data_IF_798188847112
#
_entry.id   IF_798188847112
#
_cell.length_a   1.000
_cell.length_b   1.000
_cell.length_c   1.000
_cell.angle_alpha   90.00
_cell.angle_beta   90.00
_cell.angle_gamma   90.00
#
_symmetry.space_group_name_H-M   'P 1'
#
loop_
_entity.id
_entity.type
_entity.pdbx_description
1 polymer ?
#
# COMPACT_ATOMS: atom_id res chain seq x y z
N UNK A 1 31.71 33.73 -27.73
CA UNK A 1 31.25 34.68 -27.89
C UNK A 1 29.88 34.51 -27.53
N UNK A 2 28.46 35.07 -26.84
CA UNK A 2 28.26 33.76 -25.90
C UNK A 2 27.02 33.30 -25.41
N UNK A 3 26.54 32.16 -24.92
CA UNK A 3 25.70 31.91 -23.75
C UNK A 3 24.16 31.63 -24.39
N UNK A 4 23.86 30.49 -24.47
CA UNK A 4 22.89 29.85 -24.00
C UNK A 4 22.72 29.21 -22.91
N UNK A 5 21.69 29.36 -21.93
CA UNK A 5 21.28 29.21 -20.79
C UNK A 5 21.40 27.47 -20.14
N UNK A 6 21.33 27.03 -19.22
CA UNK A 6 21.45 26.10 -18.22
C UNK A 6 19.73 25.91 -18.11
N UNK A 7 19.36 24.49 -17.80
CA UNK A 7 18.19 23.83 -18.15
C UNK A 7 17.42 24.38 -16.21
N UNK A 8 15.95 24.71 -17.13
CA UNK A 8 15.28 25.15 -15.48
C UNK A 8 14.79 23.72 -14.85
N UNK A 9 15.31 23.73 -13.72
CA UNK A 9 15.21 22.96 -12.35
C UNK A 9 13.80 22.93 -12.18
N UNK A 10 12.59 22.03 -12.19
CA UNK A 10 11.61 21.61 -11.83
C UNK A 10 11.37 20.92 -10.80
N UNK A 11 11.40 21.52 -9.64
CA UNK A 11 10.62 20.86 -8.05
C UNK A 11 10.33 21.77 -7.18
N UNK A 12 9.44 21.60 -6.36
CA UNK A 12 8.11 22.97 -6.04
C UNK A 12 9.20 23.46 -4.78
N UNK A 13 9.45 24.81 -4.60
CA UNK A 13 9.09 25.76 -3.88
C UNK A 13 8.32 25.27 -2.26
N UNK A 14 8.76 25.32 -1.26
CA UNK A 14 8.26 25.79 0.26
C UNK A 14 7.37 26.82 0.10
N UNK A 15 6.31 26.83 0.40
CA UNK A 15 5.19 27.89 0.67
C UNK A 15 5.78 28.80 1.53
N UNK A 16 5.68 30.68 1.49
CA UNK A 16 6.25 31.49 2.27
C UNK A 16 5.07 31.77 3.06
N UNK A 17 5.17 31.41 4.57
CA UNK A 17 4.63 31.94 5.50
C UNK A 17 5.01 31.78 6.68
N UNK A 18 6.35 32.19 6.95
CA UNK A 18 7.23 32.39 8.01
C UNK A 18 8.27 33.63 7.66
N UNK A 19 7.88 34.84 8.17
CA UNK A 19 9.11 35.54 8.39
C UNK A 19 8.54 37.11 8.42
N UNK A 20 8.34 36.86 10.21
CA UNK A 20 7.95 38.69 11.12
C UNK A 20 8.18 38.16 12.26
N UNK A 21 8.41 38.21 12.93
CA UNK A 21 8.55 37.73 14.37
C UNK A 21 10.34 38.81 14.79
N UNK A 22 10.63 39.88 14.95
CA UNK A 22 11.82 40.59 14.96
C UNK A 22 11.50 41.12 16.67
N UNK A 23 12.21 41.10 17.76
CA UNK A 23 11.70 41.33 18.92
C UNK A 23 12.92 42.94 18.73
N UNK A 24 12.43 43.97 18.86
CA UNK A 24 12.79 44.73 19.15
C UNK A 24 12.42 45.87 20.47
N UNK A 25 13.06 46.33 21.09
CA UNK A 25 12.97 46.99 22.47
C UNK A 25 12.82 47.95 21.85
N UNK A 26 11.79 49.26 22.28
CA UNK A 26 11.65 50.00 23.46
C UNK A 26 10.47 50.66 23.88
N UNK A 27 10.43 51.23 24.77
CA UNK A 27 9.38 52.31 24.74
C UNK A 27 8.12 52.00 25.59
N UNK A 28 8.10 52.45 26.98
CA UNK A 28 6.62 52.54 27.81
C UNK A 28 5.86 54.30 26.93
N UNK A 29 4.98 53.93 27.12
CA UNK A 29 3.94 55.46 27.55
C UNK A 29 2.21 54.82 27.50
N UNK A 30 1.68 54.84 28.66
CA UNK A 30 0.51 55.27 29.05
C UNK A 30 -0.87 54.96 28.32
N UNK A 31 -1.42 54.06 29.09
CA UNK A 31 -3.18 54.33 29.15
C UNK A 31 -3.57 55.27 28.29
N UNK A 32 -4.40 55.13 27.53
CA UNK A 32 -6.34 55.77 26.99
C UNK A 32 -6.73 54.71 26.64
N UNK A 33 -7.99 54.89 27.23
CA UNK A 33 -9.08 53.89 26.95
C UNK A 33 -9.58 55.04 26.02
N UNK A 34 -10.38 54.52 24.58
CA UNK A 34 -11.26 55.73 24.09
C UNK A 34 -11.68 54.91 22.72
N UNK A 35 -13.03 54.96 23.47
CA UNK A 35 -14.14 53.98 22.68
C UNK A 35 -14.03 53.80 20.93
N UNK A 36 -14.12 52.82 20.69
CA UNK A 36 -14.58 52.52 19.55
C UNK A 36 -15.61 53.28 18.75
N UNK A 37 -15.60 53.91 17.74
CA UNK A 37 -16.79 55.07 16.79
C UNK A 37 -17.64 53.81 16.33
N UNK A 38 -19.11 53.96 16.81
CA UNK A 38 -20.23 53.25 15.96
C UNK A 38 -20.15 53.46 14.73
N UNK A 39 -19.29 53.92 14.04
CA UNK A 39 -18.72 53.84 12.44
C UNK A 39 -18.12 52.83 12.04
N UNK A 40 -16.71 52.65 12.90
CA UNK A 40 -15.53 51.67 12.73
C UNK A 40 -16.27 50.38 13.04
N UNK A 41 -17.11 49.90 13.64
CA UNK A 41 -18.07 48.83 14.12
C UNK A 41 -18.98 48.50 12.97
N UNK A 42 -19.39 49.88 12.48
CA UNK A 42 -20.42 49.75 10.98
C UNK A 42 -19.63 49.60 10.16
N UNK A 43 -18.29 49.82 9.96
CA UNK A 43 -17.40 49.82 8.78
C UNK A 43 -16.68 48.36 8.79
N UNK A 44 -16.68 48.32 9.88
CA UNK A 44 -16.13 45.83 9.81
C UNK A 44 -17.55 45.47 9.56
N UNK A 45 -19.33 45.93 9.57
CA UNK A 45 -19.78 44.98 9.60
C UNK A 45 -20.06 45.16 7.73
N UNK A 46 -19.98 46.43 7.82
CA UNK A 46 -20.28 46.31 6.12
C UNK A 46 -19.51 45.78 4.88
N UNK A 47 -18.12 46.29 5.70
CA UNK A 47 -16.74 45.18 4.95
C UNK A 47 -16.85 44.19 5.08
N UNK A 48 -17.20 43.51 5.47
CA UNK A 48 -16.70 42.33 6.09
C UNK A 48 -17.20 40.52 5.95
N UNK A 49 -17.97 41.10 4.34
CA UNK A 49 -17.71 39.84 3.22
C UNK A 49 -16.90 39.33 2.66
N UNK A 50 -15.33 39.09 3.38
CA UNK A 50 -14.68 38.12 2.31
C UNK A 50 -15.25 36.85 1.63
N UNK A 51 -14.86 37.02 0.12
CA UNK A 51 -15.43 35.97 -0.77
C UNK A 51 -15.58 34.67 0.33
N UNK A 52 -16.50 33.75 0.06
CA UNK A 52 -16.71 32.36 0.74
C UNK A 52 -15.56 31.66 -0.49
N UNK A 53 -14.41 31.10 0.13
CA UNK A 53 -13.34 30.29 -0.25
C UNK A 53 -14.30 29.29 -1.00
N UNK A 54 -14.28 28.74 -2.29
CA UNK A 54 -15.55 27.65 -2.60
C UNK A 54 -14.98 26.40 -2.26
N UNK A 55 -13.51 26.28 -2.05
CA UNK A 55 -13.40 24.93 -0.51
C UNK A 55 -12.93 25.18 0.58
N UNK A 56 -13.50 24.01 1.07
CA UNK A 56 -13.31 24.06 2.46
C UNK A 56 -11.56 24.13 3.00
N UNK A 57 -11.10 24.38 4.13
CA UNK A 57 -9.45 24.29 4.30
C UNK A 57 -9.27 23.04 5.02
N UNK A 58 -10.12 21.94 5.16
CA UNK A 58 -9.64 20.86 5.89
C UNK A 58 -10.65 19.60 4.89
N UNK A 59 -10.51 18.52 5.20
CA UNK A 59 -10.97 17.19 3.93
C UNK A 59 -12.04 16.67 5.52
N UNK A 60 -13.42 16.25 4.80
CA UNK A 60 -14.57 15.79 5.45
C UNK A 60 -13.99 14.29 6.23
N UNK A 61 -13.97 13.24 7.42
CA UNK A 61 -13.93 12.53 7.52
C UNK A 61 -14.19 11.45 6.90
N UNK A 62 -15.74 11.81 6.37
CA UNK A 62 -16.51 10.48 5.57
C UNK A 62 -15.72 10.28 4.37
N UNK A 63 -15.15 11.42 4.10
CA UNK A 63 -14.07 11.00 2.27
C UNK A 63 -13.00 9.93 3.42
N UNK A 64 -12.47 9.98 4.38
CA UNK A 64 -11.43 8.89 4.89
C UNK A 64 -12.10 7.74 4.76
N UNK A 65 -13.20 7.32 5.37
CA UNK A 65 -13.71 6.18 5.49
C UNK A 65 -14.23 5.65 3.51
N UNK A 66 -14.25 6.76 2.92
CA UNK A 66 -15.04 6.13 1.66
C UNK A 66 -13.90 5.72 0.68
N UNK A 67 -12.44 6.84 0.87
CA UNK A 67 -11.46 6.13 0.27
C UNK A 67 -10.76 4.52 1.03
N UNK A 68 -10.75 4.73 1.89
CA UNK A 68 -9.94 3.41 2.52
C UNK A 68 -11.06 2.13 2.62
N UNK A 69 -12.55 2.07 2.03
CA UNK A 69 -13.85 1.43 2.04
C UNK A 69 -13.00 1.15 -0.03
N UNK A 70 -12.51 2.08 -0.70
CA UNK A 70 -12.57 1.90 -2.58
C UNK A 70 -10.95 1.44 -2.22
N UNK A 71 -10.01 1.40 -1.47
CA UNK A 71 -8.49 0.97 -1.17
C UNK A 71 -8.71 -0.52 -1.25
N UNK A 72 -9.90 -0.99 -0.43
CA UNK A 72 -10.20 -2.03 0.42
C UNK A 72 -10.78 -2.84 -0.68
N UNK A 73 -11.56 -2.36 -1.69
CA UNK A 73 -12.00 -3.02 -2.99
C UNK A 73 -11.35 -3.10 -4.12
N UNK A 74 -10.72 -2.21 -4.45
CA UNK A 74 -9.45 -2.69 -5.14
C UNK A 74 -7.91 -3.38 -4.55
N UNK A 75 -7.93 -3.61 -3.30
CA UNK A 75 -7.39 -4.78 -3.31
C UNK A 75 -7.76 -6.06 -3.20
N UNK A 76 -9.09 -5.88 -3.15
CA UNK A 76 -10.26 -7.35 -3.59
C UNK A 76 -10.08 -7.88 -4.97
N UNK A 77 -10.44 -6.76 -5.80
CA UNK A 77 -10.16 -6.66 -7.21
C UNK A 77 -8.99 -7.11 -7.73
N UNK A 78 -7.53 -6.72 -7.18
CA UNK A 78 -6.49 -7.22 -7.19
C UNK A 78 -5.83 -8.51 -7.30
N UNK A 79 -6.37 -8.83 -6.03
CA UNK A 79 -6.68 -10.75 -5.55
C UNK A 79 -7.27 -11.56 -6.46
N UNK A 80 -8.18 -10.89 -6.55
CA UNK A 80 -9.37 -11.97 -7.83
C UNK A 80 -8.96 -11.67 -9.18
N UNK A 81 -8.41 -10.93 -9.85
CA UNK A 81 -7.21 -10.61 -10.94
C UNK A 81 -6.49 -12.00 -10.96
N UNK A 82 -5.87 -12.02 -9.59
CA UNK A 82 -4.75 -12.43 -9.73
C UNK A 82 -5.17 -14.24 -9.58
N UNK A 83 -6.55 -14.23 -9.25
CA UNK A 83 -7.27 -15.88 -9.74
C UNK A 83 -7.61 -16.21 -10.93
N UNK A 84 -8.06 -15.27 -11.65
CA UNK A 84 -8.39 -15.03 -13.05
C UNK A 84 -6.98 -15.10 -13.81
N UNK A 85 -5.96 -15.05 -13.64
CA UNK A 85 -4.84 -15.31 -14.21
C UNK A 85 -4.19 -16.62 -13.87
N UNK A 86 -4.04 -17.21 -12.25
CA UNK A 86 -4.18 -18.10 -11.93
C UNK A 86 -5.09 -20.00 -12.86
N UNK A 87 -6.51 -19.01 -12.74
CA UNK A 87 -7.52 -20.24 -14.02
C UNK A 87 -7.59 -19.68 -14.98
N UNK A 88 -6.25 -18.96 -15.83
CA UNK A 88 -6.33 -18.92 -17.02
C UNK A 88 -8.05 -18.12 -17.76
N UNK A 89 -8.38 -17.73 -17.12
CA UNK A 89 -9.46 -17.01 -17.90
C UNK A 89 -9.66 -16.03 -18.45
N UNK A 90 -8.26 -15.25 -18.00
CA UNK A 90 -8.29 -13.65 -18.61
C UNK A 90 -8.53 -13.39 -19.73
N UNK A 91 -9.06 -14.29 -21.05
CA UNK A 91 -8.97 -14.16 -22.53
C UNK A 91 -10.20 -15.17 -22.91
N UNK A 92 -11.38 -15.57 -22.42
CA UNK A 92 -12.29 -16.05 -22.13
C UNK A 92 -13.30 -15.23 -22.80
N UNK A 93 -13.72 -14.24 -22.61
CA UNK A 93 -14.30 -12.98 -23.00
C UNK A 93 -14.03 -11.97 -24.01
N UNK A 94 -13.64 -12.39 -25.65
CA UNK A 94 -12.87 -11.78 -26.49
C UNK A 94 -13.77 -10.32 -26.82
N UNK A 95 -15.05 -9.87 -26.51
CA UNK A 95 -15.91 -8.76 -26.71
C UNK A 95 -15.56 -7.81 -26.18
N UNK A 96 -15.33 -6.68 -26.38
CA UNK A 96 -15.42 -5.79 -25.49
C UNK A 96 -16.80 -4.80 -25.43
N UNK A 97 -17.56 -5.33 -24.09
CA UNK A 97 -19.05 -4.67 -23.47
C UNK A 97 -19.32 -3.79 -22.12
N UNK A 98 -18.75 -2.56 -22.62
CA UNK A 98 -19.00 -1.99 -21.21
C UNK A 98 -20.12 -1.54 -20.26
N UNK A 99 -21.18 -1.45 -21.30
CA UNK A 99 -22.65 -1.60 -20.71
C UNK A 99 -23.12 -2.70 -20.81
N UNK A 100 -23.88 -3.32 -22.05
CA UNK A 100 -24.31 -4.69 -21.88
C UNK A 100 -23.84 -6.00 -21.17
N UNK A 101 -22.14 -5.63 -21.05
CA UNK A 101 -21.59 -7.12 -21.20
C UNK A 101 -22.14 -7.05 -19.14
N UNK A 102 -22.65 -6.29 -18.57
CA UNK A 102 -22.94 -6.14 -17.10
C UNK A 102 -23.78 -7.36 -16.90
N UNK A 103 -24.34 -7.76 -18.03
CA UNK A 103 -25.30 -9.12 -17.46
C UNK A 103 -24.44 -10.53 -18.25
N UNK A 104 -24.14 -11.58 -17.80
CA UNK A 104 -23.66 -12.71 -18.58
C UNK A 104 -25.09 -13.28 -19.68
N UNK A 105 -24.34 -14.20 -20.16
CA UNK A 105 -25.44 -14.50 -21.20
C UNK A 105 -26.50 -15.82 -20.49
N UNK A 106 -27.79 -15.41 -20.92
CA UNK A 106 -29.17 -15.92 -20.14
C UNK A 106 -29.74 -17.07 -20.55
N UNK A 107 -29.14 -16.89 -21.99
CA UNK A 107 -30.25 -18.25 -22.54
C UNK A 107 -29.07 -18.98 -23.19
N UNK A 108 -29.56 -20.05 -23.84
CA UNK A 108 -28.53 -21.07 -24.23
C UNK A 108 -28.13 -20.72 -25.66
N UNK A 109 -28.92 -19.85 -26.48
CA UNK A 109 -28.41 -19.44 -27.05
C UNK A 109 -27.03 -18.46 -27.31
N UNK A 110 -27.56 -17.55 -26.19
CA UNK A 110 -26.13 -16.63 -25.87
C UNK A 110 -25.07 -17.52 -25.65
N UNK A 111 -24.94 -18.73 -24.99
CA UNK A 111 -23.74 -19.23 -23.86
C UNK A 111 -23.12 -19.96 -25.29
N UNK A 112 -24.48 -20.22 -26.32
CA UNK A 112 -23.75 -20.61 -27.90
C UNK A 112 -22.60 -19.96 -28.60
N UNK A 113 -23.32 -18.85 -28.44
CA UNK A 113 -22.53 -17.53 -29.34
C UNK A 113 -21.06 -17.13 -29.02
N UNK A 114 -21.19 -16.63 -27.57
CA UNK A 114 -20.05 -16.68 -26.63
C UNK A 114 -18.74 -17.60 -27.14
N UNK A 115 -19.07 -18.96 -26.51
CA UNK A 115 -18.71 -20.47 -26.53
C UNK A 115 -18.28 -20.49 -28.44
N UNK A 116 -19.17 -20.19 -29.36
CA UNK A 116 -18.26 -20.51 -30.65
C UNK A 116 -17.29 -19.33 -31.11
N UNK A 117 -17.51 -17.73 -30.59
CA UNK A 117 -16.12 -16.72 -30.24
C UNK A 117 -15.50 -17.27 -29.92
N UNK A 118 -15.23 -17.86 -28.41
CA UNK A 118 -14.10 -18.91 -27.64
C UNK A 118 -13.37 -19.54 -28.66
N UNK A 119 -14.07 -20.58 -29.24
CA UNK A 119 -13.86 -21.67 -29.91
C UNK A 119 -12.69 -21.05 -31.37
N UNK A 120 -12.99 -20.23 -32.14
CA UNK A 120 -12.48 -19.23 -32.76
C UNK A 120 -11.20 -18.54 -32.63
N UNK A 121 -10.91 -18.45 -31.27
CA UNK A 121 -9.70 -17.73 -30.68
C UNK A 121 -8.50 -18.75 -30.95
N UNK A 122 -7.10 -18.35 -30.83
CA UNK A 122 -6.10 -18.85 -30.84
C UNK A 122 -6.00 -19.85 -29.42
N UNK A 123 -6.38 -19.39 -28.41
CA UNK A 123 -5.95 -19.76 -27.30
C UNK A 123 -7.35 -21.10 -27.36
N UNK A 124 -8.66 -21.31 -27.54
CA UNK A 124 -9.25 -22.49 -27.69
C UNK A 124 -7.92 -23.51 -28.82
N UNK A 125 -7.79 -23.09 -29.98
CA UNK A 125 -7.47 -24.18 -30.84
C UNK A 125 -5.95 -24.67 -29.96
N UNK A 126 -4.84 -23.68 -29.13
CA UNK A 126 -3.75 -24.17 -28.88
C UNK A 126 -3.69 -24.81 -27.55
N UNK A 127 -4.19 -24.21 -26.21
CA UNK A 127 -4.46 -24.39 -24.77
C UNK A 127 -5.36 -25.49 -24.56
N UNK A 128 -6.67 -25.34 -24.87
CA UNK A 128 -8.07 -26.06 -24.33
C UNK A 128 -9.07 -26.60 -25.78
N UNK A 129 -8.28 -27.56 -26.46
CA UNK A 129 -8.89 -27.64 -27.62
C UNK A 129 -10.21 -28.38 -27.44
N UNK A 130 -10.22 -29.24 -26.39
CA UNK A 130 -11.15 -30.04 -26.31
C UNK A 130 -11.96 -29.59 -25.11
N UNK A 131 -12.52 -28.43 -24.62
CA UNK A 131 -13.21 -27.66 -23.62
C UNK A 131 -14.33 -27.86 -23.76
N UNK A 132 -15.18 -28.45 -23.11
CA UNK A 132 -16.97 -28.15 -23.20
C UNK A 132 -17.55 -27.13 -22.54
N UNK A 133 -18.68 -26.85 -22.84
CA UNK A 133 -19.71 -25.54 -22.30
C UNK A 133 -19.84 -25.34 -20.81
N UNK A 134 -19.46 -26.26 -20.25
CA UNK A 134 -19.87 -26.23 -18.97
C UNK A 134 -18.15 -25.53 -18.36
N UNK A 135 -17.19 -26.26 -18.69
CA UNK A 135 -16.14 -25.69 -18.43
C UNK A 135 -15.68 -24.36 -19.13
N UNK A 136 -15.96 -23.73 -20.00
CA UNK A 136 -16.41 -22.27 -20.40
C UNK A 136 -17.02 -21.75 -19.72
N UNK A 137 -17.78 -22.23 -19.30
CA UNK A 137 -18.72 -21.14 -18.13
C UNK A 137 -17.79 -21.23 -17.24
N UNK A 138 -17.14 -21.91 -16.44
CA UNK A 138 -16.32 -21.73 -15.36
C UNK A 138 -15.42 -20.62 -15.44
N UNK A 139 -15.02 -20.85 -16.89
CA UNK A 139 -13.53 -19.74 -16.57
C UNK A 139 -14.36 -18.35 -17.51
N UNK A 140 -15.44 -18.08 -17.90
CA UNK A 140 -16.33 -17.24 -18.80
C UNK A 140 -16.67 -16.13 -17.26
N UNK A 141 -16.86 -16.77 -16.67
CA UNK A 141 -17.64 -15.84 -15.01
C UNK A 141 -16.60 -15.73 -14.35
N UNK A 142 -15.22 -16.45 -14.01
CA UNK A 142 -14.12 -15.89 -13.33
C UNK A 142 -13.52 -14.24 -14.20
N UNK A 143 -13.82 -14.55 -15.55
CA UNK A 143 -13.59 -13.05 -16.19
C UNK A 143 -14.31 -11.77 -16.33
N UNK A 144 -15.78 -12.26 -16.33
CA UNK A 144 -17.09 -11.54 -16.32
C UNK A 144 -17.22 -11.21 -14.66
N UNK A 145 -16.72 -11.53 -13.82
CA UNK A 145 -16.96 -11.20 -12.57
C UNK A 145 -15.52 -9.94 -12.16
N UNK A 146 -14.86 -10.08 -12.56
CA UNK A 146 -13.87 -9.63 -12.81
C UNK A 146 -13.61 -8.24 -13.38
N UNK A 147 -14.56 -8.64 -14.42
CA UNK A 147 -14.58 -7.25 -15.06
C UNK A 147 -16.28 -6.14 -14.86
N UNK A 148 -16.64 -6.94 -14.44
CA UNK A 148 -18.29 -6.62 -13.28
C UNK A 148 -17.51 -5.58 -12.23
N UNK A 149 -16.80 -6.30 -11.49
CA UNK A 149 -16.19 -5.80 -10.21
C UNK A 149 -15.51 -4.35 -10.39
N UNK A 150 -14.22 -4.42 -11.89
CA UNK A 150 -14.08 -3.31 -12.49
C UNK A 150 -14.85 -2.33 -12.82
N UNK A 151 -16.12 -2.24 -13.08
CA UNK A 151 -17.13 -1.69 -13.63
C UNK A 151 -17.94 -1.14 -12.16
N UNK A 152 -17.83 -1.78 -11.03
CA UNK A 152 -18.50 -1.49 -9.49
C UNK A 152 -17.50 -0.35 -9.10
N UNK A 153 -16.11 -0.43 -9.19
CA UNK A 153 -14.80 0.08 -8.39
C UNK A 153 -15.46 1.68 -9.36
N UNK A 154 -15.19 1.74 -10.52
CA UNK A 154 -15.96 2.90 -10.88
C UNK A 154 -16.46 3.63 -10.87
N UNK A 155 -17.79 3.04 -10.68
CA UNK A 155 -19.20 3.67 -10.27
C UNK A 155 -18.96 4.16 -9.01
N UNK A 156 -18.33 3.15 -8.39
CA UNK A 156 -18.61 3.53 -6.34
C UNK A 156 -17.43 4.35 -6.14
N UNK A 157 -16.76 4.51 -6.98
CA UNK A 157 -15.32 5.45 -6.78
C UNK A 157 -15.77 7.05 -7.49
N UNK A 158 -16.72 7.20 -8.48
CA UNK A 158 -16.41 8.51 -9.51
C UNK A 158 -17.69 8.89 -9.14
N UNK A 159 -19.34 8.16 -8.46
CA UNK A 159 -20.06 9.19 -8.27
C UNK A 159 -19.96 9.53 -6.93
N UNK A 160 -19.48 9.22 -5.48
CA UNK A 160 -19.06 9.64 -4.56
C UNK A 160 -17.98 10.50 -4.50
N UNK A 161 -17.21 10.66 -5.67
CA UNK A 161 -16.06 11.67 -5.84
C UNK A 161 -16.59 12.82 -5.88
N UNK A 162 -17.34 12.80 -7.43
CA UNK A 162 -17.90 14.07 -8.20
C UNK A 162 -19.15 14.74 -6.54
N UNK A 163 -19.84 13.99 -6.17
CA UNK A 163 -20.25 14.11 -5.15
C UNK A 163 -19.50 14.57 -3.96
N UNK A 164 -18.40 15.01 -3.58
CA UNK A 164 -17.95 15.51 -2.76
C UNK A 164 -17.55 16.71 -2.29
N UNK A 165 -17.16 16.67 -4.12
CA UNK A 165 -16.13 18.04 -4.77
C UNK A 165 -17.42 18.50 -4.63
N UNK A 166 -18.71 19.05 -5.10
CA UNK A 166 -20.17 19.46 -5.26
C UNK A 166 -20.57 19.55 -3.87
N UNK A 167 -20.77 18.68 -3.36
CA UNK A 167 -20.64 19.30 -1.93
C UNK A 167 -19.66 19.83 -0.69
N UNK A 168 -18.27 20.13 -1.87
CA UNK A 168 -17.62 20.99 -0.94
C UNK A 168 -17.02 20.40 0.32
N UNK A 169 -17.10 18.89 0.78
CA UNK A 169 -16.77 18.18 1.54
C UNK A 169 -14.65 17.71 1.48
N UNK A 170 -14.12 18.06 0.25
CA UNK A 170 -12.61 18.16 0.31
C UNK A 170 -12.08 19.44 -0.01
N UNK A 171 -10.43 19.49 0.38
CA UNK A 171 -10.07 20.48 -0.05
C UNK A 171 -9.79 20.90 -1.89
N UNK A 172 -9.68 21.71 -2.29
CA UNK A 172 -9.03 21.89 -3.72
C UNK A 172 -7.62 20.54 -4.03
N UNK A 173 -7.11 21.12 -3.39
CA UNK A 173 -5.91 20.03 -3.48
C UNK A 173 -5.99 18.39 -3.40
N UNK A 174 -7.18 18.32 -2.05
CA UNK A 174 -7.71 16.82 -2.52
C UNK A 174 -8.77 16.58 -3.91
N UNK A 175 -9.68 17.65 -3.91
CA UNK A 175 -10.64 17.23 -5.63
C UNK A 175 -9.65 17.48 -6.45
N UNK A 176 -8.71 17.24 -6.79
CA UNK A 176 -7.53 17.22 -7.81
C UNK A 176 -6.83 15.80 -7.69
N UNK A 177 -6.29 15.37 -6.27
CA UNK A 177 -6.18 14.21 -6.04
C UNK A 177 -7.36 13.42 -6.53
N UNK A 178 -8.27 13.28 -6.14
CA UNK A 178 -9.32 12.91 -6.24
C UNK A 178 -10.03 12.18 -8.01
N UNK A 179 -9.54 13.48 -8.88
CA UNK A 179 -9.57 13.37 -10.29
C UNK A 179 -8.30 12.21 -10.87
N UNK A 180 -7.37 12.49 -9.97
CA UNK A 180 -6.07 12.05 -10.63
C UNK A 180 -6.61 10.21 -10.64
N UNK A 181 -6.79 10.41 -9.09
CA UNK A 181 -7.31 8.78 -8.83
C UNK A 181 -8.39 8.31 -9.77
N UNK A 182 -9.61 8.82 -10.27
CA UNK A 182 -10.59 8.92 -11.00
C UNK A 182 -9.61 8.49 -12.60
N UNK A 183 -8.80 9.35 -13.34
CA UNK A 183 -8.02 9.01 -14.02
C UNK A 183 -7.22 7.54 -14.17
N UNK A 184 -7.18 7.71 -13.24
CA UNK A 184 -6.04 6.31 -13.10
C UNK A 184 -6.90 4.79 -12.79
N UNK A 185 -8.28 4.99 -12.86
CA UNK A 185 -9.36 3.90 -12.67
C UNK A 185 -9.46 3.62 -14.03
N UNK A 186 -9.99 5.33 -14.75
CA UNK A 186 -10.21 4.98 -16.19
C UNK A 186 -9.24 4.29 -17.07
N UNK A 187 -7.74 4.73 -16.90
CA UNK A 187 -6.94 4.31 -17.49
C UNK A 187 -6.39 2.45 -16.96
N UNK A 188 -7.06 2.23 -15.69
CA UNK A 188 -7.57 0.73 -15.55
C UNK A 188 -8.20 -0.53 -16.87
N UNK A 189 -9.17 0.49 -16.58
CA UNK A 189 -9.99 0.30 -17.29
C UNK A 189 -9.45 -0.38 -19.16
N UNK A 190 -8.87 0.82 -19.58
CA UNK A 190 -8.00 0.85 -20.87
C UNK A 190 -6.91 -0.23 -20.93
N UNK A 191 -6.23 -0.27 -19.84
CA UNK A 191 -5.06 -0.94 -19.98
C UNK A 191 -5.88 -2.49 -19.80
N UNK A 192 -6.91 -2.78 -19.04
CA UNK A 192 -7.67 -3.96 -19.38
C UNK A 192 -7.89 -4.55 -20.34
N UNK A 193 -8.56 -3.93 -21.05
CA UNK A 193 -8.84 -3.50 -22.57
C UNK A 193 -8.28 -3.86 -23.55
N UNK A 194 -6.80 -3.60 -23.54
CA UNK A 194 -5.32 -3.65 -23.35
C UNK A 194 -4.61 -4.83 -23.68
N UNK A 195 -4.97 -5.16 -22.94
CA UNK A 195 -4.56 -6.64 -22.47
C UNK A 195 -5.16 -7.70 -23.43
N UNK A 196 -6.56 -7.87 -23.06
CA UNK A 196 -7.53 -8.84 -23.86
C UNK A 196 -7.71 -8.86 -25.23
N UNK A 197 -7.22 -7.44 -26.10
CA UNK A 197 -6.86 -7.27 -27.31
C UNK A 197 -6.16 -7.21 -27.70
N UNK A 198 -4.87 -7.19 -27.13
CA UNK A 198 -3.39 -7.43 -27.45
C UNK A 198 -3.47 -9.06 -27.25
N UNK A 199 -3.91 -9.94 -26.35
CA UNK A 199 -4.15 -11.50 -26.15
C UNK A 199 -4.32 -12.03 -27.01
N UNK A 200 -5.28 -11.67 -28.33
CA UNK A 200 -6.11 -12.61 -29.22
C UNK A 200 -5.47 -12.33 -30.69
N UNK A 201 -3.97 -11.61 -30.72
CA UNK A 201 -2.91 -11.24 -31.77
C UNK A 201 -2.60 -12.89 -32.81
N UNK A 202 -2.90 -13.55 -33.50
CA UNK A 202 -2.32 -14.86 -33.96
C UNK A 202 -0.81 -14.46 -34.14
N UNK A 203 0.17 -13.54 -34.43
CA UNK A 203 1.17 -13.42 -34.19
C UNK A 203 1.87 -14.16 -32.75
N UNK A 204 1.44 -13.98 -32.04
CA UNK A 204 1.39 -14.14 -30.39
C UNK A 204 1.62 -15.69 -29.99
N UNK A 205 0.97 -16.60 -31.18
CA UNK A 205 0.44 -18.06 -30.92
C UNK A 205 1.56 -18.88 -32.19
N UNK A 206 2.45 -18.57 -32.93
CA UNK A 206 3.48 -19.22 -33.79
C UNK A 206 4.26 -20.01 -33.19
N UNK A 207 4.65 -21.32 -33.55
CA UNK A 207 5.46 -22.39 -32.58
C UNK A 207 6.60 -21.62 -31.87
N UNK A 208 6.57 -22.05 -30.37
CA UNK A 208 7.81 -21.40 -29.84
C UNK A 208 7.31 -20.47 -28.85
N UNK A 209 6.20 -19.54 -29.46
CA UNK A 209 5.64 -18.53 -28.63
C UNK A 209 4.06 -19.26 -27.32
N UNK A 210 4.27 -18.26 -26.67
CA UNK A 210 2.85 -18.87 -25.70
C UNK A 210 1.82 -18.15 -25.80
N UNK A 211 0.68 -18.59 -26.01
CA UNK A 211 -0.85 -17.59 -26.06
C UNK A 211 -1.18 -16.56 -25.33
N UNK A 212 -0.60 -16.18 -24.67
CA UNK A 212 -1.08 -15.28 -23.46
C UNK A 212 -0.77 -13.90 -23.56
N UNK A 213 -1.30 -12.94 -22.60
CA UNK A 213 -0.80 -11.83 -22.36
C UNK A 213 0.15 -11.20 -22.40
N UNK A 214 0.73 -10.20 -22.57
CA UNK A 214 2.47 -10.13 -22.35
C UNK A 214 2.70 -9.65 -21.15
N UNK A 215 3.42 -10.15 -20.41
CA UNK A 215 4.31 -10.06 -19.02
C UNK A 215 4.29 -8.49 -19.10
N UNK A 216 4.44 -7.65 -19.96
CA UNK A 216 5.10 -6.25 -19.32
C UNK A 216 3.36 -5.50 -19.31
N UNK A 217 2.45 -6.22 -20.00
CA UNK A 217 0.92 -5.89 -20.07
C UNK A 217 -0.12 -5.97 -18.97
N UNK A 218 0.65 -6.99 -18.08
CA UNK A 218 0.38 -7.46 -16.90
C UNK A 218 0.81 -7.05 -15.74
N UNK A 219 1.88 -6.47 -15.71
CA UNK A 219 2.99 -5.33 -15.01
C UNK A 219 2.49 -3.95 -15.07
N UNK A 220 2.23 -3.52 -16.21
CA UNK A 220 1.96 -2.37 -16.69
C UNK A 220 0.33 -2.11 -15.82
N UNK A 221 -0.52 -3.34 -16.00
CA UNK A 221 -1.71 -3.22 -15.57
C UNK A 221 -1.96 -3.39 -13.42
N UNK A 222 -1.05 -3.98 -12.98
CA UNK A 222 -0.78 -4.81 -12.19
C UNK A 222 -0.45 -3.27 -11.42
N UNK A 223 0.43 -2.90 -11.71
CA UNK A 223 0.90 -1.64 -11.33
C UNK A 223 0.34 -0.61 -10.86
N UNK A 224 0.05 -0.26 -12.18
CA UNK A 224 -1.77 1.26 -12.03
C UNK A 224 -2.31 0.40 -10.92
N UNK A 225 -2.63 -0.69 -11.26
CA UNK A 225 -3.94 -0.77 -9.82
C UNK A 225 -3.03 -0.60 -8.83
N UNK A 226 -1.82 -1.03 -8.58
CA UNK A 226 -0.95 -0.73 -6.95
C UNK A 226 -1.12 0.91 -6.73
N UNK A 227 -0.65 1.26 -7.93
CA UNK A 227 -0.65 3.02 -7.49
C UNK A 227 -1.81 3.51 -7.15
N UNK A 228 -3.18 3.59 -7.31
CA UNK A 228 -4.90 3.81 -7.86
C UNK A 228 -4.88 2.99 -5.67
N UNK A 229 -4.35 2.07 -5.92
CA UNK A 229 -4.69 1.33 -4.24
C UNK A 229 -4.18 2.02 -3.48
N UNK A 230 -2.70 2.28 -3.83
CA UNK A 230 -1.80 2.90 -2.82
C UNK A 230 -2.07 4.70 -2.33
N UNK A 231 -2.74 5.53 -3.40
CA UNK A 231 -3.33 6.53 -3.32
C UNK A 231 -4.54 7.09 -2.66
N UNK A 232 -5.40 5.63 -3.23
CA UNK A 232 -7.06 5.98 -1.81
C UNK A 232 -6.45 5.70 -0.61
N UNK A 233 -5.58 4.41 -0.29
CA UNK A 233 -5.52 4.25 0.96
C UNK A 233 -4.29 5.26 1.70
N UNK A 234 -3.25 6.00 1.20
CA UNK A 234 -2.37 6.98 1.76
C UNK A 234 -3.34 8.12 2.04
N UNK A 235 -4.72 8.58 0.88
CA UNK A 235 -5.22 9.80 1.46
C UNK A 235 -5.89 9.68 2.63
N UNK A 236 -7.04 8.30 2.00
CA UNK A 236 -7.83 8.21 3.57
C UNK A 236 -7.02 8.04 5.03
N UNK A 237 -5.67 7.77 5.03
CA UNK A 237 -5.22 7.60 6.14
C UNK A 237 -4.97 8.86 6.61
N UNK A 238 -3.97 9.61 5.32
CA UNK A 238 -4.22 10.99 5.81
C UNK A 238 -4.91 11.73 6.22
N UNK A 239 -6.31 11.86 5.56
CA UNK A 239 -7.45 12.67 6.00
C UNK A 239 -7.52 12.22 7.89
N UNK A 240 -7.55 10.98 8.07
CA UNK A 240 -8.13 10.33 9.50
C UNK A 240 -6.63 11.06 9.96
N UNK A 241 -5.63 10.74 10.20
CA UNK A 241 -4.27 11.84 10.51
C UNK A 241 -4.47 13.17 11.05
N UNK A 242 -4.88 13.74 9.81
CA UNK A 242 -5.16 15.56 9.63
C UNK A 242 -6.38 15.79 10.78
N UNK A 243 -7.63 15.05 10.58
CA UNK A 243 -8.36 14.94 11.64
C UNK A 243 -8.02 14.81 13.25
N UNK A 244 -7.05 13.84 13.68
CA UNK A 244 -7.22 13.70 14.68
C UNK A 244 -5.92 14.72 15.04
N UNK A 245 -5.27 15.33 14.28
CA UNK A 245 -4.25 16.35 14.52
C UNK A 245 -5.12 17.73 15.02
N UNK A 246 -6.02 17.86 14.25
CA UNK A 246 -6.84 18.83 14.66
C UNK A 246 -7.48 19.20 15.72
N UNK A 247 -7.76 17.64 16.46
CA UNK A 247 -8.73 17.45 17.62
C UNK A 247 -7.92 18.77 18.78
N UNK A 248 -6.45 18.64 18.55
CA UNK A 248 -5.39 18.24 19.95
C UNK A 248 -4.68 19.42 19.35
N UNK A 249 -4.56 20.86 18.74
CA UNK A 249 -3.37 21.39 18.28
C UNK A 249 -2.09 21.76 18.96
N UNK A 250 -2.46 21.91 20.28
CA UNK A 250 -0.96 21.91 21.38
C UNK A 250 -0.08 20.53 21.39
N UNK A 251 -1.05 19.21 21.64
CA UNK A 251 -0.42 18.37 21.40
C UNK A 251 0.44 18.31 20.07
N UNK A 252 -0.06 18.65 19.26
CA UNK A 252 0.70 18.36 17.76
C UNK A 252 1.88 19.25 17.64
N UNK A 253 2.21 20.53 17.90
CA UNK A 253 3.09 21.70 17.62
C UNK A 253 4.19 20.50 18.44
N UNK A 254 4.01 20.01 19.37
CA UNK A 254 5.29 19.45 20.65
C UNK A 254 5.22 18.00 19.31
N UNK A 255 4.61 17.32 19.03
CA UNK A 255 4.99 15.96 17.83
C UNK A 255 5.94 16.43 16.78
N UNK A 256 5.52 17.57 16.27
CA UNK A 256 6.08 18.02 15.26
C UNK A 256 7.38 18.74 15.08
N UNK A 257 7.81 19.08 16.07
CA UNK A 257 8.88 19.34 16.82
C UNK A 257 10.12 18.76 16.40
N UNK A 258 9.32 17.47 17.46
CA UNK A 258 10.67 15.81 17.35
C UNK A 258 10.64 15.03 16.27
N UNK A 259 9.42 15.32 15.24
CA UNK A 259 9.69 14.68 13.84
C UNK A 259 10.25 15.69 13.20
N UNK A 260 10.95 16.72 13.29
CA UNK A 260 11.35 17.65 11.93
C UNK A 260 12.82 17.45 12.71
N UNK A 261 13.25 16.55 13.54
CA UNK A 261 14.37 16.38 13.90
C UNK A 261 15.42 15.82 12.42
N UNK A 262 16.68 16.09 12.54
CA UNK A 262 17.28 16.10 11.87
C UNK A 262 18.03 14.49 11.69
N UNK A 263 17.96 14.22 12.79
CA UNK A 263 18.54 12.72 13.36
C UNK A 263 17.55 11.73 12.60
N UNK A 264 16.09 12.33 12.34
CA UNK A 264 15.14 11.36 11.80
C UNK A 264 15.37 11.27 10.09
N UNK A 265 16.16 12.22 9.90
CA UNK A 265 16.58 11.97 7.91
C UNK A 265 16.59 10.88 7.37
N UNK A 266 17.81 10.20 8.19
CA UNK A 266 18.53 8.41 7.28
C UNK A 266 16.66 7.23 7.30
N UNK A 267 16.15 7.82 8.51
CA UNK A 267 15.16 6.72 8.84
C UNK A 267 13.88 6.53 7.82
N UNK A 268 13.74 8.00 7.90
CA UNK A 268 12.12 8.75 6.77
C UNK A 268 13.03 8.63 5.43
N UNK A 269 14.16 8.21 4.42
CA UNK A 269 14.60 7.84 3.19
C UNK A 269 15.04 6.66 3.36
N UNK A 270 14.87 5.45 4.54
CA UNK A 270 14.86 4.10 4.80
C UNK A 270 13.71 3.95 4.06
N UNK A 271 12.59 4.23 5.04
CA UNK A 271 11.38 3.97 4.90
C UNK A 271 10.57 4.32 3.62
N UNK A 272 11.35 5.75 2.87
CA UNK A 272 10.81 5.96 1.37
C UNK A 272 11.74 4.61 0.22
N UNK A 273 12.75 4.49 0.69
CA UNK A 273 13.54 3.73 0.05
C UNK A 273 12.83 2.18 0.32
N UNK A 274 12.62 1.70 1.09
CA UNK A 274 12.13 0.41 1.51
C UNK A 274 10.58 0.43 0.74
N UNK A 275 9.36 1.37 0.73
CA UNK A 275 8.17 1.49 0.07
C UNK A 275 8.44 1.38 -1.15
N UNK A 276 9.75 1.69 -2.39
CA UNK A 276 9.98 1.77 -3.45
C UNK A 276 10.43 -0.09 -3.84
N UNK A 277 11.31 -0.11 -2.89
CA UNK A 277 12.14 -1.70 -3.02
C UNK A 277 10.19 -2.81 -3.02
N UNK A 278 9.67 -2.53 -1.78
CA UNK A 278 8.53 -3.71 -2.07
C UNK A 278 7.80 -3.31 -3.39
N UNK A 279 7.44 -2.34 -3.92
CA UNK A 279 6.90 -1.69 -4.70
C UNK A 279 7.48 -2.27 -5.81
N UNK A 280 8.74 -2.61 -6.25
CA UNK A 280 9.65 -3.43 -7.35
C UNK A 280 9.74 -4.40 -7.48
N UNK A 281 9.50 -5.36 -5.76
CA UNK A 281 9.36 -6.80 -5.41
C UNK A 281 8.20 -7.04 -6.09
N UNK A 282 7.05 -6.58 -5.97
CA UNK A 282 5.70 -6.69 -5.98
C UNK A 282 5.93 -6.95 -7.70
N UNK A 283 6.51 -6.04 -8.35
CA UNK A 283 6.34 -5.95 -9.65
C UNK A 283 7.06 -6.98 -10.48
N UNK A 284 8.37 -7.27 -9.93
CA UNK A 284 9.22 -9.28 -10.13
C UNK A 284 8.09 -9.83 -10.01
N UNK A 285 7.38 -10.11 -9.03
CA UNK A 285 5.96 -11.08 -8.84
C UNK A 285 5.35 -10.95 -10.05
N UNK A 286 5.08 -9.96 -10.75
CA UNK A 286 3.75 -9.61 -11.92
C UNK A 286 4.36 -10.29 -13.17
N UNK A 287 6.22 -10.54 -13.24
CA UNK A 287 7.01 -10.59 -14.51
C UNK A 287 7.33 -12.26 -14.17
N UNK A 288 6.87 -12.67 -13.16
CA UNK A 288 7.19 -14.36 -13.23
C UNK A 288 5.39 -14.86 -13.08
N UNK A 289 4.67 -14.04 -12.42
CA UNK A 289 3.19 -14.57 -13.23
C UNK A 289 3.08 -14.69 -14.99
N UNK A 290 3.59 -13.61 -15.70
CA UNK A 290 3.22 -13.24 -16.65
C UNK A 290 4.19 -14.46 -17.68
N UNK A 291 5.29 -15.09 -17.35
CA UNK A 291 5.79 -15.90 -17.99
C UNK A 291 5.60 -17.01 -17.50
N UNK A 292 4.74 -17.64 -16.58
CA UNK A 292 4.36 -18.90 -15.56
C UNK A 292 5.91 -19.41 -15.33
N UNK A 293 6.79 -18.54 -14.57
CA UNK A 293 7.94 -18.96 -13.78
C UNK A 293 7.96 -19.26 -12.66
N UNK A 294 6.75 -19.26 -11.91
CA UNK A 294 6.52 -19.86 -10.58
C UNK A 294 7.03 -20.97 -10.50
N UNK A 295 6.53 -22.26 -10.95
CA UNK A 295 7.06 -23.64 -10.85
C UNK A 295 8.74 -24.02 -11.00
N UNK A 296 8.78 -23.12 -12.18
CA UNK A 296 10.48 -23.71 -12.45
C UNK A 296 11.58 -24.67 -11.96
N UNK A 297 12.01 -23.57 -10.65
CA UNK A 297 12.77 -23.83 -9.67
C UNK A 297 11.69 -24.10 -8.42
N UNK A 298 11.50 -24.90 -7.98
CA UNK A 298 10.99 -25.15 -6.46
C UNK A 298 11.79 -25.53 -5.48
N UNK A 299 13.35 -25.63 -5.26
CA UNK A 299 13.79 -25.68 -4.00
C UNK A 299 13.91 -24.15 -3.63
N UNK A 300 14.29 -24.01 -2.22
CA UNK A 300 14.87 -22.57 -1.85
C UNK A 300 16.41 -23.09 -0.50
N UNK A 301 17.24 -22.32 -0.34
CA UNK A 301 17.43 -21.14 -1.24
C UNK A 301 18.32 -21.22 -2.70
N UNK A 302 18.27 -22.61 -3.07
CA UNK A 302 18.77 -23.20 -4.32
C UNK A 302 17.72 -23.07 -5.61
N UNK A 303 18.47 -23.58 -6.41
CA UNK A 303 17.70 -23.23 -8.13
C UNK A 303 18.35 -24.54 -8.70
N UNK A 304 18.09 -25.85 -8.33
CA UNK A 304 18.56 -27.04 -9.18
C UNK A 304 19.69 -27.17 -8.23
N UNK A 305 21.34 -27.57 -9.00
CA UNK A 305 22.27 -27.86 -8.46
C UNK A 305 22.90 -26.83 -7.83
N UNK A 306 22.75 -25.63 -7.75
CA UNK A 306 23.23 -24.28 -7.34
C UNK A 306 22.68 -23.38 -6.59
N UNK A 307 23.24 -22.38 -6.05
CA UNK A 307 22.04 -21.01 -5.30
C UNK A 307 21.61 -20.14 -6.57
N UNK A 308 21.83 -20.58 -8.24
CA UNK A 308 21.84 -19.71 -9.22
C UNK A 308 21.57 -21.21 -10.27
N UNK A 309 20.16 -20.72 -11.26
CA UNK A 309 20.70 -21.61 -12.52
C UNK A 309 21.91 -21.81 -13.55
N UNK A 310 22.24 -22.66 -13.93
CA UNK A 310 24.12 -22.87 -14.76
C UNK A 310 23.55 -21.40 -15.75
N UNK A 311 24.64 -20.65 -16.08
CA UNK A 311 25.22 -19.71 -16.88
C UNK A 311 24.22 -19.93 -17.71
N UNK A 312 24.54 -20.71 -18.66
CA UNK A 312 23.77 -20.60 -20.19
C UNK A 312 22.12 -20.88 -20.26
N UNK A 313 21.47 -20.48 -18.83
CA UNK A 313 20.14 -20.70 -19.04
C UNK A 313 19.93 -19.40 -18.58
N UNK A 314 20.52 -18.35 -18.09
CA UNK A 314 20.84 -17.20 -17.06
C UNK A 314 20.80 -15.77 -17.98
N UNK A 315 21.79 -16.16 -18.95
CA UNK A 315 22.26 -15.30 -20.53
C UNK A 315 22.17 -16.25 -21.50
N UNK A 316 20.70 -16.94 -22.00
CA UNK A 316 20.60 -17.37 -23.28
C UNK A 316 20.71 -16.82 -24.29
N UNK A 317 21.45 -17.19 -25.41
CA UNK A 317 20.86 -16.15 -26.49
C UNK A 317 20.05 -15.99 -27.26
N UNK A 318 18.91 -16.80 -27.02
CA UNK A 318 17.49 -16.71 -27.20
C UNK A 318 16.64 -15.88 -27.43
N UNK A 319 16.49 -15.44 -26.29
CA UNK A 319 16.26 -14.00 -25.95
C UNK A 319 16.42 -13.14 -26.44
N UNK A 320 17.63 -12.93 -26.96
CA UNK A 320 18.32 -11.77 -27.57
C UNK A 320 17.51 -11.96 -28.89
N UNK A 321 17.03 -10.41 -29.27
CA UNK A 321 16.61 -10.12 -30.66
C UNK A 321 17.76 -9.50 -31.23
N UNK A 322 18.60 -9.23 -30.78
CA UNK A 322 19.76 -7.76 -31.85
C UNK A 322 21.16 -8.79 -32.06
N UNK A 323 21.23 -8.85 -33.60
CA UNK A 323 22.59 -9.87 -34.35
C UNK A 323 23.53 -9.49 -33.34
N UNK A 324 23.71 -8.18 -32.57
CA UNK A 324 25.22 -8.03 -31.69
C UNK A 324 24.94 -7.96 -30.56
N UNK A 325 24.02 -9.15 -29.91
CA UNK A 325 23.88 -9.20 -28.53
C UNK A 325 23.43 -8.17 -27.08
N UNK A 326 23.44 -7.21 -28.04
CA UNK A 326 23.73 -5.83 -27.11
C UNK A 326 22.09 -5.57 -25.79
N UNK A 327 21.26 -6.72 -26.11
CA UNK A 327 20.07 -7.02 -25.80
C UNK A 327 19.85 -7.74 -24.34
N UNK A 328 21.02 -8.83 -24.79
CA UNK A 328 21.52 -9.98 -23.90
C UNK A 328 20.60 -9.95 -22.42
N UNK A 329 21.27 -9.11 -21.60
CA UNK A 329 21.17 -8.21 -20.48
C UNK A 329 19.72 -8.11 -20.14
N UNK A 330 19.54 -7.56 -20.30
CA UNK A 330 17.73 -6.88 -19.69
C UNK A 330 16.80 -7.50 -20.13
N UNK A 331 16.97 -7.78 -21.43
CA UNK A 331 16.27 -9.52 -22.30
C UNK A 331 15.80 -10.36 -21.34
N UNK A 332 16.84 -10.93 -20.97
CA UNK A 332 17.09 -12.37 -19.67
C UNK A 332 16.48 -11.46 -18.59
N UNK A 333 16.91 -11.16 -18.11
CA UNK A 333 16.08 -10.19 -16.80
C UNK A 333 14.72 -9.86 -16.67
N UNK A 334 14.24 -10.03 -18.11
CA UNK A 334 13.07 -9.64 -18.16
C UNK A 334 11.77 -10.61 -18.92
N UNK A 335 12.47 -11.20 -19.87
CA UNK A 335 11.86 -12.29 -20.65
C UNK A 335 12.17 -14.00 -20.73
N UNK A 336 13.29 -13.93 -20.13
CA UNK A 336 13.68 -15.17 -19.35
C UNK A 336 13.30 -15.55 -18.09
N UNK A 337 12.12 -16.96 -18.38
CA UNK A 337 11.76 -17.57 -16.91
C UNK A 337 12.32 -17.19 -15.77
N UNK A 338 13.73 -17.89 -16.16
CA UNK A 338 14.18 -18.86 -14.94
C UNK A 338 15.01 -17.46 -14.63
N UNK A 339 15.99 -16.54 -15.19
CA UNK A 339 16.08 -15.50 -14.63
C UNK A 339 15.23 -14.21 -14.07
N UNK A 340 14.23 -13.84 -14.42
CA UNK A 340 13.34 -13.49 -14.09
C UNK A 340 12.58 -14.19 -12.37
N UNK A 341 12.63 -15.68 -12.45
CA UNK A 341 12.55 -16.61 -11.02
C UNK A 341 13.37 -16.12 -10.12
N UNK A 342 14.57 -16.26 -10.38
CA UNK A 342 16.11 -15.49 -9.94
C UNK A 342 15.97 -14.47 -9.26
N UNK A 343 15.45 -13.09 -10.12
CA UNK A 343 15.63 -11.75 -10.10
C UNK A 343 14.70 -11.41 -9.11
N UNK A 344 13.50 -12.46 -8.89
CA UNK A 344 12.19 -11.91 -7.94
C UNK A 344 12.58 -12.65 -6.83
N UNK A 345 13.33 -14.19 -6.77
CA UNK A 345 13.59 -14.21 -5.29
C UNK A 345 15.04 -13.15 -4.44
N UNK A 346 15.84 -12.93 -5.09
CA UNK A 346 16.72 -11.93 -4.61
C UNK A 346 15.99 -11.03 -4.16
N UNK A 347 15.37 -9.81 -5.24
CA UNK A 347 14.35 -8.82 -4.75
C UNK A 347 13.96 -8.98 -3.49
N UNK A 348 12.44 -10.42 -3.38
CA UNK A 348 12.30 -10.86 -1.92
C UNK A 348 12.63 -11.13 -0.90
N UNK A 349 14.45 -11.71 -1.19
CA UNK A 349 14.96 -12.27 0.28
C UNK A 349 15.46 -10.71 0.46
N UNK A 350 15.84 -9.39 -0.45
CA UNK A 350 16.39 -8.78 0.10
C UNK A 350 15.58 -7.68 0.60
N UNK A 351 14.33 -7.85 0.22
CA UNK A 351 12.90 -7.15 0.57
C UNK A 351 12.75 -7.23 2.37
N UNK A 352 12.65 -8.17 2.63
CA UNK A 352 12.67 -9.11 3.63
C UNK A 352 13.69 -8.99 4.69
N UNK A 353 14.69 -8.77 4.24
CA UNK A 353 16.10 -8.19 5.33
C UNK A 353 15.92 -7.17 5.12
N UNK A 354 15.60 -5.97 3.78
CA UNK A 354 15.68 -4.36 4.81
C UNK A 354 14.46 -4.29 5.76
N UNK A 355 13.46 -4.98 5.17
CA UNK A 355 12.23 -4.76 6.42
C UNK A 355 13.09 -4.33 8.03
N UNK A 356 13.70 -6.22 8.08
CA UNK A 356 14.31 -6.49 9.42
C UNK A 356 15.48 -5.41 9.86
N UNK A 357 16.32 -4.97 8.93
CA UNK A 357 17.10 -4.14 9.51
C UNK A 357 16.26 -3.06 9.56
N UNK A 358 15.17 -2.06 9.06
CA UNK A 358 15.00 -1.20 9.40
C UNK A 358 14.21 -0.93 10.72
N UNK A 359 13.43 -2.54 11.06
CA UNK A 359 12.68 -3.01 12.31
C UNK A 359 13.76 -2.85 13.36
N UNK A 360 15.19 -3.14 13.51
CA UNK A 360 16.57 -3.47 14.09
C UNK A 360 16.35 -2.47 14.35
N UNK A 361 16.81 -1.47 13.22
CA UNK A 361 17.12 -0.03 13.31
C UNK A 361 16.65 0.82 14.47
N UNK A 362 14.70 0.67 14.07
CA UNK A 362 14.48 1.77 15.12
C UNK A 362 14.43 1.41 16.31
N UNK A 363 14.59 -0.28 16.80
CA UNK A 363 14.60 -0.51 17.76
C UNK A 363 16.41 -0.63 19.00
N UNK A 364 17.00 -0.65 17.96
CA UNK A 364 18.41 -0.52 18.46
C UNK A 364 19.66 0.63 18.16
N UNK A 365 18.85 1.75 17.77
CA UNK A 365 19.33 2.89 17.48
C UNK A 365 19.04 3.94 18.35
N UNK A 366 20.46 4.21 19.15
CA UNK A 366 20.31 5.19 20.43
C UNK A 366 19.86 6.84 19.93
N UNK A 367 20.01 7.03 18.99
CA UNK A 367 19.66 8.16 18.01
C UNK A 367 18.44 8.16 17.63
N UNK A 368 17.20 7.38 17.84
CA UNK A 368 15.82 6.90 17.29
C UNK A 368 15.12 6.77 18.76
N UNK A 369 15.80 5.90 19.58
CA UNK A 369 15.07 5.17 20.96
C UNK A 369 15.13 5.98 21.85
N UNK A 370 15.85 7.41 21.63
CA UNK A 370 15.73 8.29 22.72
C UNK A 370 14.60 9.39 22.64
N UNK A 371 14.17 9.46 21.51
CA UNK A 371 13.05 10.16 21.02
C UNK A 371 11.72 9.08 20.90
N UNK A 372 11.77 7.83 20.48
CA UNK A 372 11.08 6.88 20.59
C UNK A 372 10.08 6.54 22.03
N UNK A 373 10.99 7.00 23.52
CA UNK A 373 10.85 6.54 24.50
C UNK A 373 9.88 7.71 24.44
N UNK A 374 10.09 8.69 24.13
CA UNK A 374 8.72 9.77 24.55
C UNK A 374 7.43 9.42 23.55
N UNK A 375 7.50 8.82 22.93
CA UNK A 375 6.20 8.54 22.31
C UNK A 375 5.43 6.88 22.65
N UNK A 376 6.18 6.25 23.25
CA UNK A 376 5.52 4.90 24.23
C UNK A 376 5.05 5.72 25.50
N UNK A 377 5.74 6.82 25.88
CA UNK A 377 5.07 7.85 27.21
C UNK A 377 4.10 8.31 26.93
N UNK A 378 3.81 8.96 25.42
CA UNK A 378 2.56 9.46 25.45
C UNK A 378 1.53 9.32 24.95
N UNK A 379 1.74 8.45 24.28
CA UNK A 379 0.56 7.66 23.77
C UNK A 379 -0.11 6.50 24.68
N UNK A 380 0.01 6.12 25.77
CA UNK A 380 -0.28 5.45 27.38
C UNK A 380 -0.35 4.07 26.08
N UNK A 381 0.76 3.81 25.38
CA UNK A 381 0.73 1.88 25.38
C UNK A 381 2.40 1.84 26.07
N UNK A 382 2.15 1.38 27.03
CA UNK A 382 3.08 0.88 28.20
C UNK A 382 3.57 -0.22 27.42
N UNK A 383 5.07 -0.17 26.84
CA UNK A 383 6.05 -0.73 26.23
C UNK A 383 6.53 -1.62 27.76
N UNK A 384 5.81 -2.44 28.02
CA UNK A 384 5.82 -3.51 29.08
C UNK A 384 7.47 -4.06 28.98
N UNK A 385 7.82 -3.62 30.05
CA UNK A 385 9.42 -4.73 30.55
C UNK A 385 10.22 -5.41 29.72
N UNK A 386 11.50 -5.51 29.23
CA UNK A 386 12.58 -6.21 28.18
C UNK A 386 13.63 -5.22 29.32
N UNK A 387 14.12 -6.54 29.94
CA UNK A 387 14.92 -5.47 30.90
C UNK A 387 16.41 -4.99 30.86
N UNK A 388 17.30 -3.95 31.08
CA UNK A 388 18.64 -3.99 31.10
C UNK A 388 19.11 -3.48 32.51
N UNK A 389 18.83 -4.45 33.22
CA UNK A 389 19.80 -5.41 34.76
C UNK A 389 21.16 -5.27 34.77
N UNK A 390 22.23 -4.94 34.43
CA UNK A 390 23.55 -4.89 34.26
C UNK A 390 24.19 -3.10 34.36
N UNK A 391 23.89 -2.81 35.48
CA UNK A 391 25.31 -1.75 36.12
C UNK A 391 25.24 -1.86 37.07
N UNK A 392 26.48 -1.75 37.98
CA UNK A 392 26.82 -2.02 39.52
C UNK A 392 26.52 -0.70 40.17
N UNK A 393 25.57 -0.47 40.84
CA UNK A 393 25.89 0.45 42.33
C UNK A 393 27.23 0.34 42.91
N UNK A 394 27.31 1.17 43.11
CA UNK A 394 28.68 2.04 44.42
C UNK A 394 27.64 2.18 44.91
N UNK A 395 27.83 2.63 46.52
CA UNK A 395 27.38 2.88 47.77
C UNK A 395 28.31 4.20 47.99
N UNK A 396 27.66 5.17 48.46
CA UNK A 396 28.08 5.08 49.96
C UNK A 396 26.95 5.25 51.59
N UNK A 397 27.50 5.05 52.58
CA UNK A 397 27.33 5.18 53.86
C UNK A 397 26.78 6.01 54.61
N UNK A 398 25.25 6.21 55.49
CA UNK A 398 25.53 7.00 56.42
C UNK A 398 24.33 6.68 57.38
N UNK A 399 24.23 6.46 59.17
CA UNK A 399 23.50 5.54 59.70
C UNK A 399 22.26 6.42 60.27
N UNK A 400 21.08 5.79 60.24
CA UNK A 400 20.23 6.48 61.66
C UNK A 400 19.42 5.71 62.19
N UNK A 401 19.98 5.62 63.78
CA UNK A 401 19.61 4.98 64.63
C UNK A 401 18.08 4.89 65.51
N UNK A 402 17.54 4.65 65.77
CA UNK A 402 16.61 4.51 67.12
C UNK A 402 14.79 4.35 67.12
N UNK A 403 14.49 2.95 67.60
CA UNK A 403 12.83 3.11 68.18
C UNK A 403 12.92 3.40 69.47
N UNK A 404 12.08 3.27 70.03
CA UNK A 404 10.78 2.37 70.09
C UNK A 404 9.51 2.77 70.61
N UNK A 405 8.45 2.30 70.65
CA UNK A 405 6.93 2.03 71.49
C UNK A 405 5.92 1.36 70.70
N UNK A 406 5.91 -0.35 70.83
CA UNK A 406 4.51 -0.61 72.16
C UNK A 406 3.51 -0.09 71.65
N UNK A 407 2.68 -1.21 71.42
CA UNK A 407 1.93 -1.67 72.02
C UNK A 407 0.79 -3.30 71.49
N UNK A 408 0.79 -4.23 72.08
CA UNK A 408 0.28 -5.64 72.08
C UNK A 408 -0.88 -6.03 71.98
N UNK A 409 -1.37 -7.04 70.96
CA UNK A 409 -2.69 -7.74 71.36
C UNK A 409 -3.92 -8.00 71.34
N UNK A 410 -5.04 -8.75 71.04
CA UNK A 410 -4.80 -9.98 70.62
C UNK A 410 -5.39 -10.53 69.83
N UNK A 411 -5.23 -12.26 69.71
CA UNK A 411 -5.47 -13.25 68.66
C UNK A 411 -7.14 -13.90 68.91
N UNK A 412 -7.73 -14.15 67.65
CA UNK A 412 -8.76 -14.77 67.35
C UNK A 412 -8.61 -14.94 65.62
N UNK A 413 -9.56 -16.01 64.70
CA UNK A 413 -9.34 -17.63 64.67
C UNK A 413 -10.60 -17.51 63.68
N UNK A 414 -10.10 -19.30 63.45
CA UNK A 414 -11.03 -19.46 61.87
C UNK A 414 -10.95 -19.08 60.48
N UNK A 415 -10.93 -19.20 59.40
CA UNK A 415 -11.01 -20.94 59.29
C UNK A 415 -11.07 -20.96 57.81
N UNK A 416 -10.99 -22.41 57.11
CA UNK A 416 -10.94 -22.20 55.54
C UNK A 416 -10.18 -22.14 54.18
N UNK A 417 -9.17 -23.17 54.04
CA UNK A 417 -8.97 -22.32 52.45
C UNK A 417 -9.12 -23.39 51.48
N UNK A 418 -9.31 -23.26 50.21
CA UNK A 418 -9.60 -23.67 49.28
C UNK A 418 -7.95 -24.15 48.31
N UNK A 419 -7.97 -25.07 48.27
CA UNK A 419 -6.85 -25.85 47.09
C UNK A 419 -7.24 -26.19 46.15
N UNK A 420 -7.04 -26.47 45.00
CA UNK A 420 -7.40 -26.71 43.56
C UNK A 420 -7.63 -28.69 43.50
N UNK A 421 -8.11 -28.86 42.71
CA UNK A 421 -8.38 -29.84 42.27
C UNK A 421 -7.64 -30.39 40.70
N UNK A 422 -7.09 -31.74 41.26
CA UNK A 422 -6.50 -32.24 40.11
C UNK A 422 -7.06 -33.72 40.11
N UNK A 423 -7.76 -33.91 39.05
CA UNK A 423 -8.45 -34.85 38.60
C UNK A 423 -7.27 -35.83 37.64
N UNK A 424 -6.69 -36.84 37.48
CA UNK A 424 -6.20 -37.88 36.55
C UNK A 424 -7.04 -39.33 36.37
N UNK A 425 -7.05 -39.44 34.91
CA UNK A 425 -7.37 -40.78 35.03
C UNK A 425 -7.12 -41.23 33.05
N UNK A 426 -6.53 -42.22 32.75
CA UNK A 426 -5.97 -43.10 32.21
C UNK A 426 -6.85 -42.95 30.70
N UNK A 427 -6.19 -43.53 29.49
CA UNK A 427 -5.74 -44.48 28.74
C UNK A 427 -7.17 -45.26 27.99
N UNK A 428 -6.72 -45.05 26.84
CA UNK A 428 -6.35 -46.53 25.80
C UNK A 428 -7.11 -45.34 24.38
N UNK A 429 -6.43 -45.38 23.36
CA UNK A 429 -5.80 -46.74 22.51
C UNK A 429 -6.50 -47.07 21.53
N UNK A 430 -5.75 -46.81 20.15
CA UNK A 430 -6.22 -47.24 18.77
C UNK A 430 -7.33 -46.18 18.17
N UNK A 431 -7.07 -45.79 16.53
CA UNK A 431 -7.04 -46.43 15.53
C UNK A 431 -6.63 -45.49 14.47
N UNK A 432 -5.91 -45.92 13.38
CA UNK A 432 -5.62 -45.39 12.45
C UNK A 432 -6.17 -45.56 11.34
N UNK A 433 -6.81 -44.61 10.14
CA UNK A 433 -7.22 -44.71 9.13
C UNK A 433 -7.02 -43.70 8.05
N UNK A 434 -6.24 -43.83 7.16
CA UNK A 434 -6.71 -43.18 5.54
C UNK A 434 -6.21 -42.15 5.58
#
# INVERSE_FOLDING_TARGET
MPSFLPAGRLWGRPSTALGAIRFGSTDASSLAARGASPLESLGKTIGGTAPRKFFPPTNAKVVAYWLLGSAASVFGIVVFGGLTRLTESGLSITEWRPVTGALPPMSAAEWDSEFTKYRSSPEFKLLNPNMDLDEFKRIYYMEWTHRLWGRVVGLTFVLPAAYFVARRKVTAAMAAKLAGIAGLIGFQGFLGWWMVKSGLKDDLFAPGSHPRVSQYRLVAHLGTAFLCYTAMLWNGLSILHEQRLLRNPTAVLKELDVLRNPHLKLLRRSVGGLAILVFLTAMSGGLVAGLDAGLIYNEFPYMGTGLTPPRSELFSSFYSRRADGADIWWRNMLENPSTVQLDHRILATTTFTAIMALLAYTRLSPKVGEEGGYWSRASGVDAGCIGNQHAPVSRPDAPCGRSPGRESGPVNGSGSAWKPIVGSQKGNGHERYE
#
